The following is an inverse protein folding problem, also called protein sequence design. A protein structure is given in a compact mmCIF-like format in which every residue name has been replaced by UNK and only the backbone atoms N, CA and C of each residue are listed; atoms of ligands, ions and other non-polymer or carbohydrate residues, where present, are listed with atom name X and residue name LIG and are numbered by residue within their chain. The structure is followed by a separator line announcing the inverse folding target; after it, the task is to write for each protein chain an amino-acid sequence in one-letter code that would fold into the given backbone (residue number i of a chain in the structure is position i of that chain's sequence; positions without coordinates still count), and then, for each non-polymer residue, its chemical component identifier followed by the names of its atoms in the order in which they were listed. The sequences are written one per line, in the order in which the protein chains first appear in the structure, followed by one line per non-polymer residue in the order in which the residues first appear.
data_IF_359929617162
#
_entry.id   IF_359929617162
#
_cell.length_a   1.000
_cell.length_b   1.000
_cell.length_c   1.000
_cell.angle_alpha   90.00
_cell.angle_beta   90.00
_cell.angle_gamma   90.00
#
_symmetry.space_group_name_H-M   'P 1'
#
loop_
_entity.id
_entity.type
_entity.pdbx_description
1 polymer ?
#
# COMPACT_ATOMS: atom_id res chain seq x y z
N UNK A 1 26.56 30.80 8.46
CA UNK A 1 25.85 29.20 7.89
C UNK A 1 26.00 29.07 6.96
N UNK A 2 26.44 27.64 6.36
CA UNK A 2 26.74 27.38 5.01
C UNK A 2 25.70 27.05 4.39
N UNK A 3 25.45 26.96 3.08
CA UNK A 3 24.19 27.44 1.67
C UNK A 3 23.84 25.47 2.24
N UNK A 4 24.50 24.86 2.34
CA UNK A 4 24.29 23.38 2.20
C UNK A 4 23.57 22.78 3.87
N UNK A 5 24.23 24.04 5.04
CA UNK A 5 23.20 24.16 6.19
C UNK A 5 21.77 23.99 6.90
N UNK A 6 21.96 25.44 5.63
CA UNK A 6 20.32 26.27 6.01
C UNK A 6 19.69 24.99 4.33
N UNK A 7 20.29 24.55 3.55
CA UNK A 7 19.47 23.60 3.13
C UNK A 7 18.61 22.27 3.36
N UNK A 8 19.91 22.02 4.64
CA UNK A 8 19.19 20.55 5.34
C UNK A 8 18.83 21.15 6.50
N UNK A 9 18.14 22.49 7.14
CA UNK A 9 17.61 22.99 8.37
C UNK A 9 16.05 23.21 7.26
N UNK A 10 16.19 23.71 6.24
CA UNK A 10 14.78 24.31 5.39
C UNK A 10 14.08 22.73 4.99
N UNK A 11 15.23 21.89 4.59
CA UNK A 11 14.64 20.62 4.20
C UNK A 11 13.73 19.71 5.00
N UNK A 12 14.73 19.47 5.91
CA UNK A 12 14.49 18.25 7.08
C UNK A 12 13.98 18.56 8.33
N UNK A 13 14.73 19.51 9.03
CA UNK A 13 14.24 20.04 10.21
C UNK A 13 13.05 20.84 10.42
N UNK A 14 12.39 21.76 9.67
CA UNK A 14 11.45 22.35 9.30
C UNK A 14 10.02 21.31 8.87
N UNK A 15 10.66 20.30 8.39
CA UNK A 15 9.48 19.16 8.77
C UNK A 15 9.24 18.55 9.48
N UNK A 16 10.02 18.49 10.54
CA UNK A 16 10.49 17.65 11.52
C UNK A 16 9.72 18.61 12.92
N UNK A 17 9.49 19.65 12.57
CA UNK A 17 9.16 20.80 13.28
C UNK A 17 7.43 21.07 12.90
N UNK A 18 7.01 20.83 11.65
CA UNK A 18 5.25 21.05 11.35
C UNK A 18 4.76 19.86 11.50
N UNK A 19 5.26 18.67 11.84
CA UNK A 19 4.73 17.11 11.73
C UNK A 19 3.70 17.46 13.13
N UNK A 20 2.24 16.75 12.35
CA UNK A 20 1.04 17.10 13.34
C UNK A 20 0.81 15.44 13.88
N UNK A 21 0.52 14.93 14.66
CA UNK A 21 -0.38 13.78 15.04
C UNK A 21 -0.95 13.32 13.97
N UNK A 22 -2.06 14.18 13.60
CA UNK A 22 -3.04 13.84 11.77
C UNK A 22 -2.25 13.17 10.68
N UNK A 23 -0.96 13.30 10.66
CA UNK A 23 -0.42 12.65 9.99
C UNK A 23 0.25 11.09 10.23
N UNK A 24 -0.13 11.41 10.72
CA UNK A 24 0.58 9.40 11.74
C UNK A 24 0.06 8.22 10.87
N UNK A 25 -1.42 8.00 10.51
CA UNK A 25 -2.03 7.20 10.14
C UNK A 25 -1.53 6.99 8.51
N UNK A 26 -2.03 8.32 7.78
CA UNK A 26 -1.09 8.00 6.09
C UNK A 26 0.45 7.19 6.00
N UNK A 27 1.03 8.38 7.06
CA UNK A 27 2.68 7.89 6.92
C UNK A 27 2.72 6.63 7.46
N UNK A 28 1.84 6.05 8.17
CA UNK A 28 2.12 4.29 8.25
C UNK A 28 1.64 3.38 7.38
N UNK A 29 0.60 4.13 6.44
CA UNK A 29 0.02 2.73 5.61
C UNK A 29 1.29 2.92 4.08
N UNK A 30 2.26 4.15 4.23
CA UNK A 30 3.07 4.22 3.39
C UNK A 30 4.55 3.87 3.50
N UNK A 31 5.12 3.59 4.66
CA UNK A 31 5.49 2.99 5.53
C UNK A 31 5.59 1.41 5.33
N UNK A 32 4.72 0.96 5.60
CA UNK A 32 3.90 -0.57 5.42
C UNK A 32 4.25 -0.84 4.35
N UNK A 33 3.42 -0.05 3.36
CA UNK A 33 3.70 0.34 1.85
C UNK A 33 5.22 -0.04 1.05
N UNK A 34 6.38 0.53 1.32
CA UNK A 34 7.76 0.72 1.64
C UNK A 34 8.19 -0.53 1.84
N UNK A 35 8.00 -1.02 3.20
CA UNK A 35 9.04 -2.18 3.69
C UNK A 35 8.31 -3.49 2.89
N UNK A 36 6.80 -3.89 2.32
CA UNK A 36 6.36 -4.66 1.65
C UNK A 36 7.15 -4.50 0.38
N UNK A 37 7.25 -3.82 -0.45
CA UNK A 37 8.07 -3.22 -1.51
C UNK A 37 9.45 -3.49 -1.25
N UNK A 38 10.31 -3.46 -0.53
CA UNK A 38 11.36 -4.22 -0.09
C UNK A 38 11.80 -5.80 -0.07
N UNK A 39 10.45 -6.15 0.61
CA UNK A 39 10.67 -7.45 1.00
C UNK A 39 9.73 -8.48 -0.52
N UNK A 40 9.16 -7.88 -1.56
CA UNK A 40 8.67 -8.50 -2.75
C UNK A 40 9.49 -8.93 -3.52
N UNK A 41 10.63 -8.06 -3.81
CA UNK A 41 11.45 -8.80 -4.81
C UNK A 41 11.89 -10.38 -4.01
N UNK A 42 12.79 -9.87 -3.22
CA UNK A 42 13.61 -10.73 -2.10
C UNK A 42 12.50 -12.21 -2.36
N UNK A 43 10.93 -11.72 -1.80
CA UNK A 43 9.95 -13.12 -1.85
C UNK A 43 9.50 -13.49 -3.11
N UNK A 44 9.76 -12.67 -3.89
CA UNK A 44 9.34 -13.32 -5.35
C UNK A 44 10.39 -14.46 -5.91
N UNK A 45 12.00 -14.32 -5.71
CA UNK A 45 12.53 -15.15 -6.30
C UNK A 45 12.59 -16.51 -5.55
N UNK A 46 12.49 -16.27 -3.89
CA UNK A 46 12.59 -16.94 -3.17
C UNK A 46 11.22 -18.16 -3.38
N UNK A 47 10.06 -17.55 -3.29
CA UNK A 47 9.15 -18.62 -3.90
C UNK A 47 9.17 -18.88 -5.29
N UNK A 48 9.80 -18.44 -5.91
CA UNK A 48 9.80 -19.03 -6.99
C UNK A 48 10.44 -20.02 -7.29
N UNK A 49 11.73 -20.05 -6.61
CA UNK A 49 12.88 -20.96 -6.69
C UNK A 49 12.43 -22.49 -5.50
N UNK A 50 11.60 -21.99 -4.35
CA UNK A 50 10.87 -22.58 -3.78
C UNK A 50 10.05 -23.57 -4.07
N UNK A 51 9.26 -22.94 -5.06
CA UNK A 51 7.84 -23.67 -5.95
C UNK A 51 8.02 -23.84 -6.37
N UNK A 52 9.55 -23.94 -7.30
CA UNK A 52 9.63 -24.12 -8.64
C UNK A 52 9.32 -24.21 -9.94
N UNK A 53 8.41 -22.30 -9.95
CA UNK A 53 7.87 -21.85 -10.43
C UNK A 53 8.71 -21.08 -12.14
N UNK A 54 8.16 -21.12 -13.35
CA UNK A 54 9.12 -20.91 -14.33
C UNK A 54 8.42 -18.86 -14.36
N UNK A 55 9.76 -18.46 -15.10
CA UNK A 55 9.80 -17.15 -14.92
C UNK A 55 8.74 -16.16 -15.96
N UNK A 56 8.20 -17.15 -16.67
CA UNK A 56 6.70 -16.54 -17.76
C UNK A 56 5.83 -16.50 -17.07
N UNK A 57 5.71 -17.58 -15.80
CA UNK A 57 4.20 -18.02 -15.11
C UNK A 57 4.25 -16.08 -14.62
N UNK A 58 5.98 -16.05 -13.62
CA UNK A 58 5.63 -15.28 -12.36
C UNK A 58 5.95 -13.30 -13.74
N UNK A 59 5.95 -13.87 -14.84
CA UNK A 59 6.14 -12.23 -15.68
C UNK A 59 4.74 -11.56 -16.18
N UNK A 60 3.51 -13.31 -15.97
CA UNK A 60 2.30 -12.84 -16.75
C UNK A 60 1.27 -12.44 -15.91
N UNK A 61 1.42 -13.31 -14.01
CA UNK A 61 1.30 -13.09 -12.90
C UNK A 61 1.52 -11.47 -12.36
N UNK A 62 2.79 -11.11 -12.72
CA UNK A 62 3.32 -9.37 -12.37
C UNK A 62 2.17 -8.24 -13.67
N UNK A 63 1.70 -8.82 -14.69
CA UNK A 63 0.87 -8.19 -15.55
C UNK A 63 -0.57 -8.23 -14.45
N UNK A 64 -1.23 -9.07 -14.03
CA UNK A 64 -2.28 -9.00 -13.52
C UNK A 64 -3.01 -8.64 -12.04
N UNK A 65 -1.50 -8.70 -11.37
CA UNK A 65 -1.12 -8.21 -10.08
C UNK A 65 -1.17 -6.50 -10.21
N UNK A 66 -0.54 -6.28 -11.61
CA UNK A 66 -0.89 -4.61 -11.90
C UNK A 66 -2.37 -4.05 -12.10
N UNK A 67 -3.16 -5.01 -12.43
CA UNK A 67 -4.80 -4.16 -12.67
C UNK A 67 -5.19 -3.35 -11.67
N UNK A 68 -5.05 -3.98 -10.00
CA UNK A 68 -5.64 -3.43 -9.34
C UNK A 68 -5.11 -1.94 -8.99
N UNK A 69 -3.86 -1.38 -9.55
CA UNK A 69 -3.39 0.08 -9.62
C UNK A 69 -3.84 0.52 -10.75
N UNK A 70 -4.39 -0.08 -12.20
CA UNK A 70 -4.84 0.79 -12.87
C UNK A 70 -6.18 1.37 -12.08
N UNK A 71 -6.87 0.65 -11.31
CA UNK A 71 -8.56 0.74 -10.44
C UNK A 71 -8.74 1.97 -9.67
N UNK A 72 -6.93 2.33 -9.46
CA UNK A 72 -7.09 3.85 -8.37
C UNK A 72 -7.81 4.56 -8.10
N UNK A 73 -8.33 5.36 -9.44
CA UNK A 73 -9.17 6.31 -10.18
C UNK A 73 -10.20 6.25 -9.57
N UNK A 74 -10.95 4.82 -9.89
CA UNK A 74 -11.93 4.44 -9.95
C UNK A 74 -12.44 4.79 -8.18
N UNK A 75 -11.45 3.79 -7.59
CA UNK A 75 -11.30 3.43 -6.31
C UNK A 75 -11.36 4.97 -5.13
N UNK A 76 -10.84 5.90 -5.74
CA UNK A 76 -10.65 7.28 -5.15
C UNK A 76 -11.83 7.92 -4.80
N UNK A 77 -12.99 7.63 -6.14
CA UNK A 77 -14.15 7.96 -6.32
C UNK A 77 -15.09 7.18 -5.50
N UNK A 78 -14.96 6.22 -5.52
CA UNK A 78 -15.57 5.36 -4.37
C UNK A 78 -15.45 5.54 -2.65
N UNK A 79 -13.83 5.91 -2.39
CA UNK A 79 -13.85 6.81 -1.45
C UNK A 79 -14.35 7.88 -1.07
N UNK A 80 -14.36 8.72 -1.81
CA UNK A 80 -15.15 10.01 -1.68
C UNK A 80 -16.88 10.30 -1.03
N UNK A 81 -17.23 8.86 -2.12
CA UNK A 81 -19.08 8.59 -1.33
C UNK A 81 -19.18 8.03 -0.57
N UNK A 82 -18.16 7.11 0.46
CA UNK A 82 -18.52 6.17 1.38
C UNK A 82 -17.67 6.97 2.62
N UNK A 83 -17.39 8.57 2.52
CA UNK A 83 -16.18 8.85 2.87
C UNK A 83 -16.27 8.86 4.93
N UNK A 84 -17.79 9.24 5.40
CA UNK A 84 -17.71 9.09 6.56
C UNK A 84 -17.37 7.67 6.97
N UNK A 85 -17.15 6.19 6.31
CA UNK A 85 -17.17 4.69 6.66
C UNK A 85 -15.47 4.35 6.10
N UNK A 86 -14.62 5.65 6.08
CA UNK A 86 -13.17 5.09 5.28
C UNK A 86 -12.80 3.96 6.25
N UNK A 87 -12.68 4.05 7.30
CA UNK A 87 -12.37 3.25 8.46
C UNK A 87 -12.36 1.48 7.80
N UNK A 88 -13.62 1.42 7.64
CA UNK A 88 -13.78 -0.29 6.96
C UNK A 88 -13.08 -0.46 5.86
N UNK A 89 -12.57 0.69 4.84
CA UNK A 89 -12.15 -0.04 3.78
C UNK A 89 -10.92 -0.13 4.00
N UNK A 90 -10.08 0.99 4.98
CA UNK A 90 -8.96 0.54 5.95
C UNK A 90 -8.68 -0.83 6.29
N UNK A 91 -9.66 -1.44 7.09
CA UNK A 91 -9.91 -2.84 8.09
C UNK A 91 -9.79 -4.00 6.45
N UNK A 92 -10.69 -3.36 5.63
CA UNK A 92 -10.77 -4.26 4.35
C UNK A 92 -9.52 -4.64 3.94
N UNK A 93 -8.93 -3.54 3.34
CA UNK A 93 -7.40 -3.53 2.89
C UNK A 93 -6.36 -4.12 3.85
N UNK A 94 -6.44 -4.12 4.98
CA UNK A 94 -5.53 -4.57 5.95
C UNK A 94 -5.77 -6.80 6.25
N UNK A 95 -7.24 -6.65 6.22
CA UNK A 95 -7.58 -8.28 5.88
C UNK A 95 -7.24 -8.79 4.35
N UNK A 96 -7.26 -8.24 3.45
CA UNK A 96 -6.68 -8.70 2.38
C UNK A 96 -5.34 -8.88 2.18
N UNK A 97 -4.40 -8.21 3.01
CA UNK A 97 -3.08 -8.45 2.57
C UNK A 97 -2.71 -9.47 3.67
N UNK A 98 -3.01 -9.33 5.20
CA UNK A 98 -3.31 -10.19 5.59
C UNK A 98 -3.56 -11.90 5.32
N UNK A 99 -4.41 -11.95 4.65
CA UNK A 99 -4.66 -13.02 4.27
C UNK A 99 -4.22 -13.59 2.76
N UNK A 100 -3.58 -13.09 2.30
CA UNK A 100 -2.43 -13.00 1.34
C UNK A 100 -1.18 -13.65 2.13
N UNK A 101 -0.63 -12.86 3.13
CA UNK A 101 0.50 -13.58 3.85
C UNK A 101 -0.07 -14.51 4.57
N UNK A 102 -0.86 -14.87 4.89
CA UNK A 102 -1.22 -16.06 5.66
C UNK A 102 -1.47 -17.72 4.38
N UNK A 103 -2.00 -17.26 3.28
CA UNK A 103 -1.89 -18.06 1.96
C UNK A 103 -0.54 -18.69 1.78
N UNK A 104 0.44 -17.54 1.58
CA UNK A 104 2.20 -17.33 1.53
C UNK A 104 2.46 -18.48 2.48
N UNK A 105 2.30 -17.70 3.83
CA UNK A 105 2.88 -18.38 5.06
C UNK A 105 2.79 -19.84 4.96
N UNK A 106 1.25 -20.63 4.76
CA UNK A 106 0.72 -21.75 4.85
C UNK A 106 1.30 -22.35 3.50
N UNK A 107 1.82 -22.14 2.50
CA UNK A 107 1.77 -22.61 0.53
C UNK A 107 3.37 -22.68 1.13
N UNK A 108 4.20 -22.35 2.12
CA UNK A 108 5.78 -22.38 2.79
C UNK A 108 5.72 -23.46 3.41
N UNK A 109 4.78 -23.79 4.66
CA UNK A 109 5.09 -24.66 5.99
C UNK A 109 4.28 -25.99 5.90
N UNK A 110 3.92 -25.85 4.71
CA UNK A 110 2.17 -26.78 4.45
C UNK A 110 1.63 -26.87 2.98
N UNK A 111 2.79 -27.45 2.24
CA UNK A 111 2.81 -27.40 0.79
C UNK A 111 1.76 -28.70 0.50
N UNK A 112 1.83 -29.53 1.24
CA UNK A 112 1.54 -30.64 1.26
C UNK A 112 0.23 -30.55 1.07
N UNK A 113 -0.69 -30.13 2.37
CA UNK A 113 -2.01 -30.20 3.02
C UNK A 113 -2.82 -29.43 1.70
N UNK A 114 -2.00 -28.44 1.77
CA UNK A 114 -2.37 -27.24 0.69
C UNK A 114 -2.82 -27.42 -0.68
N UNK A 115 -2.00 -28.71 -1.34
CA UNK A 115 -2.05 -28.98 -2.17
C UNK A 115 -3.00 -29.76 -2.85
N UNK A 116 -3.40 -30.72 -1.78
CA UNK A 116 -4.77 -31.60 -1.53
C UNK A 116 -5.88 -30.96 -1.93
N UNK A 117 -6.20 -29.53 -1.60
CA UNK A 117 -7.14 -28.33 -1.96
C UNK A 117 -7.12 -28.04 -3.16
N UNK A 118 -6.41 -27.22 -3.72
CA UNK A 118 -5.69 -26.50 -5.24
C UNK A 118 -4.29 -26.41 -5.41
N UNK A 119 -4.30 -26.58 -6.62
CA UNK A 119 -2.79 -26.92 -6.83
C UNK A 119 -1.94 -25.43 -6.51
N UNK A 120 -0.25 -25.66 -5.85
CA UNK A 120 0.38 -24.64 -5.59
C UNK A 120 0.49 -23.49 -6.42
N UNK A 121 0.49 -23.54 -8.14
CA UNK A 121 0.54 -22.43 -8.87
C UNK A 121 -1.33 -21.80 -8.36
N UNK A 122 -1.96 -22.38 -7.87
CA UNK A 122 -3.45 -21.43 -7.40
C UNK A 122 -3.12 -20.69 -6.58
N UNK A 123 -2.75 -21.26 -5.35
CA UNK A 123 -2.62 -20.61 -4.41
C UNK A 123 -1.64 -19.35 -4.17
N UNK A 124 -1.00 -19.24 -4.91
CA UNK A 124 0.31 -18.79 -5.05
C UNK A 124 -0.45 -17.34 -5.62
N UNK A 125 -1.45 -17.63 -7.21
CA UNK A 125 -2.27 -16.36 -7.75
C UNK A 125 -2.88 -16.28 -6.87
N UNK A 126 -3.51 -16.40 -6.18
CA UNK A 126 -4.28 -16.17 -5.19
C UNK A 126 -4.01 -15.18 -4.14
N UNK A 127 -2.78 -15.56 -3.95
CA UNK A 127 -2.16 -15.08 -3.09
C UNK A 127 -0.99 -13.26 -3.77
N UNK A 128 -0.78 -13.98 -4.64
CA UNK A 128 0.08 -12.52 -5.45
C UNK A 128 -1.20 -11.60 -6.11
N UNK A 129 -2.37 -11.63 -5.97
CA UNK A 129 -3.47 -11.26 -6.79
C UNK A 129 -4.13 -10.17 -5.05
N UNK A 130 -4.32 -10.78 -4.15
CA UNK A 130 -5.03 -10.49 -3.24
C UNK A 130 -4.44 -9.35 -2.27
N UNK A 131 -2.95 -9.44 -2.94
CA UNK A 131 -2.17 -8.47 -1.65
C UNK A 131 -2.71 -6.88 -2.63
N UNK A 132 -1.98 -6.96 -3.70
CA UNK A 132 -2.13 -5.47 -3.86
C UNK A 132 -3.52 -4.77 -4.18
N UNK A 133 -4.69 -6.19 -4.56
CA UNK A 133 -6.17 -5.43 -4.26
C UNK A 133 -6.28 -4.65 -2.54
N UNK A 134 -5.81 -5.58 -1.65
CA UNK A 134 -5.59 -4.68 -0.43
C UNK A 134 -4.99 -3.10 -0.37
N UNK A 135 -3.40 -3.58 -0.79
CA UNK A 135 -2.75 -2.06 -0.96
C UNK A 135 -3.08 -1.41 -1.56
N UNK A 136 -3.83 -1.38 -2.60
CA UNK A 136 -4.61 0.11 -3.50
C UNK A 136 -5.77 0.52 -2.40
N UNK A 137 -6.58 -0.57 -2.16
CA UNK A 137 -7.70 0.05 -1.16
C UNK A 137 -6.99 0.30 -0.09
N UNK A 138 -5.97 0.48 0.26
CA UNK A 138 -5.03 1.26 1.95
C UNK A 138 -4.64 2.47 1.26
N UNK A 139 -4.16 2.40 -0.31
CA UNK A 139 -3.63 3.62 -0.52
C UNK A 139 -4.26 4.64 -1.29
N UNK A 140 -5.36 4.74 -1.23
CA UNK A 140 -6.75 4.98 -2.03
C UNK A 140 -6.66 6.17 -0.59
N UNK A 141 -7.42 5.47 0.38
CA UNK A 141 -7.73 6.08 1.54
C UNK A 141 -7.06 6.83 2.22
N UNK A 142 -5.41 6.36 1.90
CA UNK A 142 -4.36 7.12 2.62
C UNK A 142 -4.34 8.72 1.90
N UNK A 143 -4.31 8.80 0.60
CA UNK A 143 -4.34 10.16 -0.13
C UNK A 143 -5.27 11.04 -0.15
N UNK A 144 -6.34 10.36 0.18
CA UNK A 144 -7.63 11.37 0.50
C UNK A 144 -7.48 11.82 2.23
N UNK A 145 -6.84 10.32 3.39
CA UNK A 145 -6.43 11.33 4.35
C UNK A 145 -5.69 12.48 4.50
N UNK A 146 -4.62 12.23 3.56
CA UNK A 146 -3.47 13.34 3.58
C UNK A 146 -4.29 14.58 3.16
N UNK A 147 -5.02 14.67 2.43
CA UNK A 147 -5.38 16.06 1.68
C UNK A 147 -6.37 16.33 3.09
N UNK A 148 -7.38 15.67 3.72
CA UNK A 148 -8.35 16.18 4.23
C UNK A 148 -7.36 16.45 6.09
N UNK A 149 -6.33 16.25 5.82
CA UNK A 149 -4.82 16.58 6.74
C UNK A 149 -4.99 17.68 6.98
N UNK A 150 -4.83 18.53 5.36
CA UNK A 150 -4.16 19.66 4.89
C UNK A 150 -5.02 21.07 5.56
N UNK A 151 -5.23 21.76 6.35
CA UNK A 151 -5.74 22.78 6.62
C UNK A 151 -6.47 23.38 5.51
N UNK A 152 -7.27 23.66 5.19
CA UNK A 152 -8.21 24.58 4.17
C UNK A 152 -8.10 26.36 4.14
N UNK A 153 -8.09 26.61 5.26
CA UNK A 153 -7.47 27.89 5.77
C UNK A 153 -6.25 28.16 6.18
N UNK A 154 -5.30 29.36 6.07
CA UNK A 154 -4.30 29.54 7.20
C UNK A 154 -4.64 29.80 8.46
N UNK A 155 -3.70 30.30 9.15
CA UNK A 155 -3.21 30.32 10.29
C UNK A 155 -4.47 32.25 10.33
N UNK A 156 -4.34 32.77 9.30
CA UNK A 156 -4.87 34.20 9.04
C UNK A 156 -6.61 33.99 8.41
N UNK A 157 -7.23 32.88 8.40
CA UNK A 157 -8.50 32.96 7.82
C UNK A 157 -8.66 33.32 6.33
N UNK A 158 -7.08 32.99 5.74
CA UNK A 158 -7.71 32.92 4.10
C UNK A 158 -7.63 31.42 3.49
N UNK A 159 -8.51 31.29 2.93
CA UNK A 159 -8.66 30.12 2.46
C UNK A 159 -7.44 29.70 0.82
N UNK A 160 -6.64 28.60 0.89
CA UNK A 160 -5.61 28.45 0.02
C UNK A 160 -5.71 28.17 -1.25
N UNK A 161 -7.35 27.35 -1.49
CA UNK A 161 -7.85 27.53 -2.63
C UNK A 161 -8.64 28.78 -3.78
N UNK A 162 -8.09 29.73 -3.49
CA UNK A 162 -8.87 30.89 -3.90
C UNK A 162 -8.07 31.95 -5.23
N UNK A 163 -6.75 31.31 -5.07
CA UNK A 163 -5.68 31.92 -6.06
C UNK A 163 -5.70 31.20 -7.16
N UNK A 164 -6.23 29.73 -6.98
CA UNK A 164 -5.80 28.83 -8.33
C UNK A 164 -6.89 29.39 -9.63
#
# INVERSE_FOLDING_TARGET
MSKVLKFLDDTFLDLGRQFKWSYLPPLMVYVAAGISGLTGIVGTFFVKDYLNLSAAFLAGLGFWAGIPWALKMPLGHLVDLIWERKNYMVYLGATLIALSLMIMYGLIIHTENMSEIFSVETWFVISVILAPVGYVVQDVVADAMTVEAVPLVDEQGMDYNKDQ
#
